data_IF_122656341688
#
_entry.id   IF_122656341688
#
_cell.length_a   1.000
_cell.length_b   1.000
_cell.length_c   1.000
_cell.angle_alpha   90.00
_cell.angle_beta   90.00
_cell.angle_gamma   90.00
#
_symmetry.space_group_name_H-M   'P 1'
#
loop_
_entity.id
_entity.type
_entity.pdbx_description
1 polymer ?
#
# COMPACT_ATOMS: atom_id res chain seq x y z
N UNK A 1 15.09 3.22 12.21
CA UNK A 1 16.36 3.87 12.38
C UNK A 1 16.12 5.51 12.20
N UNK A 2 16.98 6.23 12.97
CA UNK A 2 16.43 7.26 14.22
C UNK A 2 17.59 8.48 12.85
N UNK A 3 17.10 9.63 12.61
CA UNK A 3 17.62 10.40 11.91
C UNK A 3 18.99 11.21 12.50
N UNK A 4 19.12 10.72 13.58
CA UNK A 4 20.73 11.40 14.33
C UNK A 4 21.77 9.65 14.84
N UNK A 5 21.23 8.82 14.30
CA UNK A 5 21.90 7.71 14.34
C UNK A 5 22.87 8.03 13.33
N UNK A 6 24.35 7.65 13.61
CA UNK A 6 25.53 7.91 12.69
C UNK A 6 25.25 6.67 11.07
N UNK A 7 24.72 5.75 11.75
CA UNK A 7 24.83 3.99 10.80
C UNK A 7 23.43 5.19 9.78
N UNK A 8 22.95 5.34 10.23
CA UNK A 8 21.60 5.91 9.42
C UNK A 8 22.00 6.79 8.40
N UNK A 9 22.78 7.80 9.00
CA UNK A 9 23.70 9.09 8.19
C UNK A 9 24.53 8.06 6.83
N UNK A 10 24.92 7.21 7.29
CA UNK A 10 25.88 6.80 6.33
C UNK A 10 25.01 5.60 5.19
N UNK A 11 24.03 4.97 5.54
CA UNK A 11 23.58 4.43 5.11
C UNK A 11 22.15 5.38 3.83
N UNK A 12 21.63 6.30 4.85
CA UNK A 12 21.02 7.05 3.47
C UNK A 12 21.82 7.68 2.24
N UNK A 13 23.43 7.98 2.74
CA UNK A 13 23.82 8.31 1.91
C UNK A 13 24.43 7.45 0.64
N UNK A 14 24.27 6.15 1.22
CA UNK A 14 25.09 4.96 0.43
C UNK A 14 23.83 4.70 -0.68
N UNK A 15 22.63 4.83 -0.24
CA UNK A 15 21.28 4.72 -1.15
C UNK A 15 21.13 5.75 -1.59
N UNK A 16 21.10 7.06 -1.41
CA UNK A 16 21.30 8.39 -2.23
C UNK A 16 22.08 7.95 -3.52
N UNK A 17 23.55 7.67 -3.32
CA UNK A 17 24.27 7.81 -4.49
C UNK A 17 23.52 6.49 -5.06
N UNK A 18 23.09 5.60 -4.81
CA UNK A 18 22.78 4.25 -5.39
C UNK A 18 21.44 4.31 -6.43
N UNK A 19 20.58 5.72 -5.96
CA UNK A 19 19.05 5.75 -6.87
C UNK A 19 18.11 4.89 -5.89
N UNK A 20 18.93 4.26 -4.81
CA UNK A 20 17.74 2.91 -4.39
C UNK A 20 16.49 3.67 -3.26
N UNK A 21 15.41 3.11 -3.73
CA UNK A 21 14.20 3.25 -2.99
C UNK A 21 14.86 2.91 -1.61
N UNK A 22 14.03 3.90 -0.62
CA UNK A 22 14.50 3.84 1.27
C UNK A 22 13.19 4.52 1.42
N UNK A 23 13.01 4.37 2.79
CA UNK A 23 11.82 4.99 3.24
C UNK A 23 12.40 5.08 5.13
N UNK A 24 11.88 6.49 5.63
CA UNK A 24 12.72 6.71 6.70
C UNK A 24 11.69 7.15 7.66
N UNK A 25 11.71 6.30 8.97
CA UNK A 25 10.70 6.28 9.76
C UNK A 25 10.82 8.35 10.10
N UNK A 26 9.53 8.63 10.38
CA UNK A 26 9.47 10.28 10.87
C UNK A 26 9.54 11.03 9.66
N UNK A 27 10.16 10.65 8.61
CA UNK A 27 10.69 11.49 7.39
C UNK A 27 9.91 10.83 6.00
N UNK A 28 10.07 9.46 5.61
CA UNK A 28 9.17 9.55 4.11
C UNK A 28 7.95 8.30 4.84
N UNK A 29 8.13 7.85 5.96
CA UNK A 29 6.59 6.99 6.61
C UNK A 29 6.60 7.39 8.03
N UNK A 30 5.78 6.98 8.68
CA UNK A 30 5.39 7.47 10.35
C UNK A 30 4.67 6.08 10.06
N UNK A 31 4.99 5.56 11.50
CA UNK A 31 4.60 3.95 12.16
C UNK A 31 3.24 3.99 12.02
N UNK A 32 2.43 5.45 12.69
CA UNK A 32 0.91 6.03 13.22
C UNK A 32 0.35 5.75 11.61
N UNK A 33 0.92 5.51 10.17
CA UNK A 33 0.24 5.16 9.32
C UNK A 33 0.12 3.77 9.05
N UNK A 34 0.43 3.14 9.47
CA UNK A 34 0.11 1.99 10.14
C UNK A 34 -1.41 1.56 10.80
N UNK A 35 -2.56 0.90 10.48
CA UNK A 35 -3.88 0.41 10.97
C UNK A 35 -3.45 -0.46 12.40
N UNK A 36 -3.89 0.19 13.59
CA UNK A 36 -4.16 -0.56 14.84
C UNK A 36 -4.75 -1.81 14.27
N UNK A 37 -5.26 -2.76 15.00
CA UNK A 37 -5.93 -4.32 15.14
C UNK A 37 -7.41 -3.84 15.33
N UNK A 38 -7.98 -2.72 16.19
CA UNK A 38 -9.02 -2.36 16.38
C UNK A 38 -9.70 -1.59 14.88
N UNK A 39 -8.78 -0.95 14.14
CA UNK A 39 -9.21 -0.20 13.34
C UNK A 39 -9.40 -1.19 11.65
N UNK A 40 -8.38 -2.04 12.07
CA UNK A 40 -8.36 -2.93 11.07
C UNK A 40 -9.91 -4.10 10.91
N UNK A 41 -10.36 -4.33 12.30
CA UNK A 41 -11.03 -4.98 12.77
C UNK A 41 -12.79 -4.79 12.35
N UNK A 42 -12.60 -3.13 12.91
CA UNK A 42 -13.74 -2.13 12.10
C UNK A 42 -13.76 -2.17 10.65
N UNK A 43 -12.91 -2.01 10.06
CA UNK A 43 -12.96 -2.68 8.77
C UNK A 43 -13.46 -3.35 7.97
N UNK A 44 -13.08 -4.46 8.55
CA UNK A 44 -13.94 -5.93 8.29
C UNK A 44 -15.58 -6.05 8.65
N UNK A 45 -15.41 -5.12 10.34
CA UNK A 45 -16.93 -5.63 10.38
C UNK A 45 -17.89 -4.26 9.35
N UNK A 46 -16.80 -3.71 8.80
CA UNK A 46 -18.20 -2.57 7.93
C UNK A 46 -18.21 -3.46 6.41
N UNK A 47 -17.08 -4.01 6.14
CA UNK A 47 -17.60 -4.91 5.17
C UNK A 47 -18.51 -6.35 5.11
N UNK A 48 -18.87 -6.34 6.14
CA UNK A 48 -19.69 -7.67 6.33
C UNK A 48 -20.81 -6.99 6.49
N UNK A 49 -21.15 -6.05 7.22
CA UNK A 49 -22.34 -5.55 7.16
C UNK A 49 -23.04 -4.92 5.83
N UNK A 50 -21.95 -4.88 4.44
CA UNK A 50 -22.35 -4.98 3.15
C UNK A 50 -21.88 -6.24 2.45
N UNK A 51 -22.33 -7.55 3.06
CA UNK A 51 -22.00 -8.76 3.00
C UNK A 51 -21.04 -8.75 1.91
N UNK A 52 -19.58 -7.99 2.03
CA UNK A 52 -18.32 -8.44 1.75
C UNK A 52 -18.71 -7.74 -0.10
N UNK A 53 -19.48 -6.77 -0.41
CA UNK A 53 -19.26 -6.39 -2.00
C UNK A 53 -19.76 -4.90 -2.02
N UNK A 54 -18.89 -4.41 -2.55
CA UNK A 54 -18.13 -3.10 -2.85
C UNK A 54 -18.26 -2.58 -4.17
N UNK A 55 -18.48 -1.60 -5.12
CA UNK A 55 -18.13 -1.02 -6.03
C UNK A 55 -16.59 -0.72 -6.28
N UNK A 56 -16.24 -0.03 -5.69
CA UNK A 56 -14.92 0.42 -5.84
C UNK A 56 -14.37 0.30 -4.32
N UNK A 57 -13.16 -0.29 -4.17
CA UNK A 57 -11.83 0.30 -3.26
C UNK A 57 -10.92 1.16 -3.46
N UNK A 58 -10.76 2.23 -2.53
CA UNK A 58 -9.74 3.06 -2.87
C UNK A 58 -8.88 3.01 -1.29
N UNK A 59 -7.66 2.86 -1.76
CA UNK A 59 -6.64 2.72 -0.54
C UNK A 59 -5.57 3.25 -0.38
N UNK A 60 -4.60 3.98 0.24
CA UNK A 60 -3.47 3.90 0.33
C UNK A 60 -2.54 3.30 -0.43
N UNK A 61 -2.52 1.79 -0.52
CA UNK A 61 -1.43 0.90 -0.73
C UNK A 61 -2.30 -0.61 -1.14
N UNK A 62 -1.69 -1.18 -1.70
CA UNK A 62 -2.04 -2.19 -2.08
C UNK A 62 -2.03 -4.04 -1.48
N UNK A 63 -2.69 -4.92 -1.69
CA UNK A 63 -2.94 -6.16 -1.29
C UNK A 63 -1.18 -6.77 -1.42
N UNK A 64 -0.75 -7.93 -1.03
CA UNK A 64 0.42 -8.36 -0.84
C UNK A 64 0.94 -9.15 -2.00
N UNK A 65 -0.20 -10.03 -2.92
CA UNK A 65 -0.14 -10.51 -3.87
C UNK A 65 -0.15 -9.35 -5.25
N UNK A 66 -0.36 -8.29 -5.12
CA UNK A 66 -0.87 -7.44 -5.75
C UNK A 66 1.05 -6.61 -5.96
N UNK A 67 1.37 -6.52 -4.78
CA UNK A 67 2.84 -5.45 -4.26
C UNK A 67 3.67 -6.22 -5.04
N UNK A 68 3.62 -7.87 -4.52
CA UNK A 68 4.33 -8.62 -5.47
C UNK A 68 4.48 -8.76 -7.22
N UNK A 69 3.35 -8.45 -7.46
CA UNK A 69 2.81 -8.29 -8.75
C UNK A 69 3.54 -7.10 -9.35
N UNK A 70 3.27 -6.09 -8.73
CA UNK A 70 4.29 -4.43 -9.12
C UNK A 70 5.20 -4.33 -8.89
N UNK A 71 5.98 -4.80 -8.19
CA UNK A 71 7.59 -4.91 -8.12
C UNK A 71 8.41 -6.01 -8.27
N UNK A 72 7.70 -6.95 -9.05
CA UNK A 72 8.55 -8.58 -9.05
C UNK A 72 9.23 -8.80 -7.73
N UNK A 73 8.73 -8.87 -6.98
CA UNK A 73 8.65 -9.26 -5.69
C UNK A 73 10.05 -8.62 -4.63
N UNK A 74 10.40 -7.26 -5.04
CA UNK A 74 11.59 -6.99 -4.38
C UNK A 74 11.04 -6.44 -3.19
N UNK A 75 10.34 -5.46 -3.28
CA UNK A 75 9.00 -4.82 -2.00
C UNK A 75 8.73 -6.42 -1.01
N UNK A 76 8.55 -5.99 0.05
CA UNK A 76 8.26 -6.74 1.58
C UNK A 76 6.94 -6.45 1.45
N UNK A 77 6.14 -7.36 1.83
CA UNK A 77 4.70 -7.18 2.28
C UNK A 77 4.90 -6.52 3.78
N UNK A 78 3.81 -6.02 4.78
CA UNK A 78 3.87 -5.72 5.66
C UNK A 78 2.70 -5.72 6.43
N UNK A 79 2.20 -5.38 7.74
CA UNK A 79 0.73 -5.49 7.97
C UNK A 79 -0.72 -4.93 7.38
N UNK A 80 -0.19 -3.93 6.49
CA UNK A 80 -0.97 -3.40 5.89
C UNK A 80 -1.64 -4.42 4.68
N UNK A 81 -0.45 -4.84 4.32
CA UNK A 81 -0.53 -5.42 2.56
C UNK A 81 -1.53 -6.56 3.09
N UNK A 82 -0.76 -7.12 3.81
CA UNK A 82 -1.57 -8.85 4.20
C UNK A 82 -2.88 -8.21 4.94
N UNK A 83 -2.75 -7.16 5.35
CA UNK A 83 -4.70 -6.89 5.80
C UNK A 83 -5.24 -6.90 4.71
N UNK A 84 -4.98 -6.13 3.55
CA UNK A 84 -5.44 -5.78 1.87
C UNK A 84 -5.72 -7.33 1.30
N UNK A 85 -4.47 -7.57 1.44
CA UNK A 85 -4.56 -9.38 0.94
C UNK A 85 -5.66 -10.07 1.39
N UNK A 86 -6.16 -9.85 2.58
CA UNK A 86 -7.27 -10.69 3.06
C UNK A 86 -8.51 -10.18 2.67
N UNK A 87 -8.67 -8.67 2.41
CA UNK A 87 -10.14 -8.47 1.67
C UNK A 87 -9.97 -8.51 0.59
N UNK A 88 -8.99 -9.01 -0.28
CA UNK A 88 -8.60 -8.81 -1.70
C UNK A 88 -9.62 -10.70 -1.83
N UNK A 89 -9.37 -10.86 -1.05
CA UNK A 89 -10.22 -12.91 -1.21
C UNK A 89 -11.28 -12.79 -0.26
N UNK A 90 -11.79 -12.04 -0.24
CA UNK A 90 -13.15 -11.64 0.61
C UNK A 90 -13.94 -11.10 0.11
N UNK A 91 -13.60 -10.20 -0.40
CA UNK A 91 -14.49 -9.04 -0.66
C UNK A 91 -15.00 -8.59 -2.66
N UNK A 92 -15.81 -8.88 -2.75
CA UNK A 92 -15.98 -8.55 -4.36
C UNK A 92 -15.83 -7.06 -4.66
N UNK A 93 -15.49 -6.77 -5.50
CA UNK A 93 -15.37 -5.49 -6.00
C UNK A 93 -15.56 -5.21 -7.59
N UNK A 94 -15.19 -4.28 -8.26
CA UNK A 94 -15.02 -3.80 -9.59
C UNK A 94 -13.85 -3.55 -9.84
N UNK A 95 -13.71 -2.45 -9.33
CA UNK A 95 -12.24 -2.11 -9.57
C UNK A 95 -11.55 -1.57 -7.64
N UNK A 96 -10.43 -1.75 -7.81
CA UNK A 96 -9.71 -1.00 -6.43
C UNK A 96 -8.47 -0.23 -6.74
N UNK A 97 -8.83 0.77 -6.52
CA UNK A 97 -7.59 2.10 -6.95
C UNK A 97 -6.64 2.43 -5.78
N UNK A 98 -5.48 2.33 -5.78
CA UNK A 98 -4.16 2.31 -4.62
C UNK A 98 -3.24 3.82 -5.45
N UNK A 99 -2.51 4.26 -4.03
CA UNK A 99 -1.38 5.31 -4.84
C UNK A 99 -0.21 4.97 -3.95
N UNK A 100 0.44 5.41 -3.15
CA UNK A 100 1.70 4.82 -2.41
C UNK A 100 3.15 5.14 -3.84
N UNK A 101 3.04 4.35 -4.81
CA UNK A 101 4.11 4.05 -5.54
C UNK A 101 4.52 5.40 -6.47
N UNK A 102 3.80 6.14 -6.21
CA UNK A 102 4.16 7.47 -7.03
C UNK A 102 4.42 6.74 -9.39
N UNK A 103 3.24 6.54 -9.36
CA UNK A 103 2.90 6.18 -10.74
C UNK A 103 1.40 5.93 -11.42
N UNK A 104 1.43 5.38 -12.56
CA UNK A 104 0.05 5.32 -13.02
C UNK A 104 0.34 3.97 -13.83
N UNK A 105 -0.42 2.87 -13.37
CA UNK A 105 -0.32 1.54 -14.06
C UNK A 105 -1.77 0.83 -13.76
N UNK A 106 -2.16 0.06 -15.08
CA UNK A 106 -3.49 -0.89 -14.63
C UNK A 106 -2.31 -1.98 -14.42
N UNK A 107 -2.63 -2.70 -12.94
CA UNK A 107 -1.53 -3.74 -12.66
C UNK A 107 -2.57 -4.98 -13.43
N UNK A 108 -3.76 -4.37 -13.28
CA UNK A 108 -4.51 -6.51 -13.45
C UNK A 108 -5.67 -5.56 -14.45
N UNK A 109 -6.86 -6.19 -14.68
CA UNK A 109 -8.12 -5.68 -15.13
C UNK A 109 -8.74 -4.91 -13.72
N UNK A 110 -8.68 -4.92 -12.64
CA UNK A 110 -9.53 -4.87 -11.47
C UNK A 110 -8.44 -3.36 -10.71
N UNK A 111 -7.61 -4.06 -10.57
CA UNK A 111 -6.62 -2.85 -9.89
C UNK A 111 -5.69 -2.29 -10.55
N UNK A 112 -5.62 -0.63 -10.05
CA UNK A 112 -5.03 0.25 -10.68
C UNK A 112 -4.27 1.40 -10.02
N UNK A 113 -3.14 1.47 -10.18
CA UNK A 113 -1.87 2.43 -9.41
C UNK A 113 -1.99 3.68 -10.20
N UNK A 114 -2.84 4.92 -8.86
CA UNK A 114 -2.92 5.82 -9.84
C UNK A 114 -1.36 6.97 -8.66
N UNK A 115 -1.06 8.06 -9.61
CA UNK A 115 -0.41 9.08 -9.08
C UNK A 115 -1.10 10.64 -9.34
N UNK A 116 -0.92 10.54 -10.95
CA UNK A 116 -1.16 12.04 -11.04
C UNK A 116 -2.46 11.44 -12.33
N UNK A 117 -2.54 11.13 -12.45
CA UNK A 117 -4.09 10.88 -13.58
C UNK A 117 -5.21 10.94 -12.92
N UNK A 118 -6.22 11.31 -13.44
CA UNK A 118 -7.67 11.49 -13.12
C UNK A 118 -8.04 10.56 -14.19
N UNK A 119 -8.58 9.38 -14.22
CA UNK A 119 -9.94 8.52 -14.93
C UNK A 119 -11.44 8.68 -14.26
N UNK A 120 -12.29 7.98 -15.12
CA UNK A 120 -13.69 8.01 -15.37
C UNK A 120 -13.97 6.96 -14.80
N UNK A 121 -14.71 6.17 -13.61
CA UNK A 121 -15.19 5.01 -12.93
C UNK A 121 -16.26 4.51 -13.47
N UNK A 122 -16.87 5.52 -13.76
CA UNK A 122 -18.65 5.11 -14.31
C UNK A 122 -18.75 5.69 -15.67
#
# INVERSE_FOLDING_TARGET
>A
MELDDPYFKKKKRELDRNWELYRINHLSWWKEELPSEEEMEEGQKNLETNQNVVDFIVSHCCASSTLALLSNGMYKPDILTAYFEELRQKVKFKKWFFGHFHGNMNVNAEEILLYEQIIRIV
#
